data_IF_287666464091
#
_entry.id   IF_287666464091
#
_cell.length_a   1.000
_cell.length_b   1.000
_cell.length_c   1.000
_cell.angle_alpha   90.00
_cell.angle_beta   90.00
_cell.angle_gamma   90.00
#
_symmetry.space_group_name_H-M   'P 1'
#
loop_
_entity.id
_entity.type
_entity.pdbx_description
1 polymer ?
2 non-polymer ?
3 non-polymer ?
4 water ?
#
# COMPACT_ATOMS: atom_id res chain seq x y z
N UNK A 7 -6.57 -15.23 3.84
CA UNK A 7 -5.68 -14.01 4.09
C UNK A 7 -5.00 -13.32 2.90
N UNK A 8 -4.81 -14.00 1.78
CA UNK A 8 -3.97 -13.43 0.70
C UNK A 8 -4.69 -12.83 -0.51
N UNK A 9 -4.35 -11.59 -0.87
CA UNK A 9 -4.97 -10.92 -2.02
C UNK A 9 -3.98 -10.52 -3.12
N UNK A 10 -4.36 -10.72 -4.39
CA UNK A 10 -3.64 -10.26 -5.57
C UNK A 10 -4.55 -9.23 -6.20
N UNK A 11 -4.11 -7.96 -6.21
CA UNK A 11 -5.00 -6.88 -6.66
C UNK A 11 -5.17 -6.92 -8.18
N UNK A 12 -6.18 -6.22 -8.66
CA UNK A 12 -6.12 -5.68 -10.01
C UNK A 12 -5.24 -4.45 -9.93
N UNK A 13 -5.29 -3.62 -10.94
CA UNK A 13 -4.47 -2.44 -11.04
C UNK A 13 -4.67 -1.45 -9.89
N UNK A 14 -3.56 -1.08 -9.29
CA UNK A 14 -3.57 -0.07 -8.25
C UNK A 14 -2.46 0.92 -8.56
N UNK A 15 -2.43 1.98 -7.78
CA UNK A 15 -1.40 2.96 -7.91
C UNK A 15 -0.59 2.92 -6.64
N UNK A 16 0.74 2.97 -6.81
CA UNK A 16 1.68 2.98 -5.71
C UNK A 16 2.05 4.41 -5.32
N UNK A 17 2.22 4.64 -4.03
CA UNK A 17 2.72 5.84 -3.54
C UNK A 17 3.60 5.52 -2.29
N UNK A 18 4.41 6.49 -1.87
CA UNK A 18 5.33 6.29 -0.71
C UNK A 18 6.11 5.00 -0.94
N UNK A 19 6.72 4.89 -2.13
CA UNK A 19 7.34 3.68 -2.55
C UNK A 19 8.73 3.47 -1.96
N UNK A 20 8.83 2.40 -1.18
CA UNK A 20 10.12 1.95 -0.60
C UNK A 20 10.23 0.46 -0.75
N UNK A 21 10.19 -0.05 -1.98
CA UNK A 21 10.20 -1.47 -2.22
C UNK A 21 11.61 -2.02 -2.62
N UNK A 22 12.50 -1.13 -3.01
CA UNK A 22 13.80 -1.56 -3.54
C UNK A 22 14.81 -1.52 -2.46
N UNK A 23 14.70 -0.51 -1.60
CA UNK A 23 15.49 -0.40 -0.39
C UNK A 23 14.61 -0.07 0.77
N UNK A 24 14.94 -0.60 1.95
CA UNK A 24 14.09 -0.39 3.13
C UNK A 24 14.26 0.99 3.69
N UNK A 25 13.26 1.42 4.44
CA UNK A 25 13.13 2.78 4.91
C UNK A 25 12.57 2.73 6.35
N UNK A 26 13.02 3.64 7.21
CA UNK A 26 12.44 3.76 8.55
C UNK A 26 11.31 4.78 8.54
N UNK A 28 9.63 5.99 11.11
CA UNK A 28 10.00 6.99 12.15
C UNK A 28 11.42 6.75 12.64
N UNK A 29 12.06 7.81 13.12
CA UNK A 29 13.37 7.71 13.76
C UNK A 29 13.44 6.60 14.89
N UNK A 30 14.52 5.83 14.92
CA UNK A 30 14.68 4.75 15.87
C UNK A 30 14.06 3.41 15.48
N UNK A 31 13.07 3.42 14.59
CA UNK A 31 12.42 2.18 14.13
C UNK A 31 13.32 1.38 13.19
N UNK A 32 12.97 0.10 13.09
CA UNK A 32 13.54 -0.80 12.11
C UNK A 32 13.18 -0.41 10.66
N UNK A 33 14.16 -0.42 9.76
CA UNK A 33 13.89 -0.05 8.39
C UNK A 33 13.08 -1.20 7.80
N UNK A 34 12.11 -0.88 6.96
CA UNK A 34 11.30 -1.88 6.27
C UNK A 34 11.02 -1.50 4.85
N UNK A 35 10.64 -2.49 4.05
CA UNK A 35 10.14 -2.29 2.73
C UNK A 35 8.62 -2.00 2.80
N UNK A 36 8.14 -1.04 2.02
CA UNK A 36 6.72 -0.65 2.16
C UNK A 36 6.30 0.09 0.91
N UNK A 37 4.99 0.18 0.73
CA UNK A 37 4.37 1.14 -0.20
C UNK A 37 2.89 1.28 0.19
N UNK A 39 -0.82 1.33 -1.44
CA UNK A 39 -1.64 0.98 -2.59
C UNK A 39 -2.90 1.86 -2.58
N UNK A 40 -3.21 2.44 -3.73
CA UNK A 40 -4.40 3.24 -3.89
C UNK A 40 -5.27 2.49 -4.83
N UNK A 41 -6.45 2.11 -4.34
CA UNK A 41 -7.35 1.24 -5.04
C UNK A 41 -8.64 2.01 -5.43
N UNK A 42 -8.97 2.10 -6.75
CA UNK A 42 -10.18 2.76 -7.18
C UNK A 42 -11.36 2.09 -6.47
N UNK A 43 -12.28 2.91 -5.97
CA UNK A 43 -13.58 2.36 -5.44
C UNK A 43 -14.44 1.63 -6.51
N UNK A 44 -14.15 1.87 -7.80
CA UNK A 44 -14.82 1.08 -8.89
C UNK A 44 -14.51 -0.41 -8.78
N UNK A 45 -13.43 -0.77 -8.10
CA UNK A 45 -12.91 -2.16 -8.15
C UNK A 45 -13.50 -2.96 -7.02
N UNK A 46 -14.77 -3.34 -7.21
CA UNK A 46 -15.47 -4.16 -6.25
C UNK A 46 -14.71 -5.46 -6.04
N UNK A 47 -14.21 -6.03 -7.13
CA UNK A 47 -13.51 -7.33 -7.05
C UNK A 47 -12.35 -7.30 -6.02
N UNK A 48 -11.48 -6.31 -6.15
CA UNK A 48 -10.30 -6.24 -5.25
C UNK A 48 -10.76 -5.94 -3.82
N UNK A 49 -11.71 -5.03 -3.68
CA UNK A 49 -12.15 -4.57 -2.36
C UNK A 49 -12.96 -5.63 -1.59
N UNK A 50 -13.62 -6.49 -2.34
CA UNK A 50 -14.38 -7.61 -1.76
C UNK A 50 -13.36 -8.62 -1.29
N UNK A 51 -12.39 -8.89 -2.14
CA UNK A 51 -11.36 -9.85 -1.79
C UNK A 51 -10.65 -9.35 -0.51
N UNK A 53 -11.94 -7.28 1.79
CA UNK A 53 -12.94 -7.55 2.85
C UNK A 53 -12.92 -8.98 3.36
N UNK A 54 -12.91 -9.93 2.43
CA UNK A 54 -12.99 -11.35 2.73
C UNK A 54 -11.71 -11.82 3.41
N UNK A 55 -10.57 -11.28 2.97
CA UNK A 55 -9.33 -11.69 3.60
C UNK A 55 -9.31 -11.18 5.05
N UNK A 56 -9.79 -9.94 5.22
CA UNK A 56 -9.76 -9.30 6.53
C UNK A 56 -10.62 -10.14 7.50
N UNK A 57 -11.75 -10.62 6.99
CA UNK A 57 -12.72 -11.44 7.74
C UNK A 57 -12.05 -12.69 8.27
N UNK A 58 -11.42 -13.41 7.33
CA UNK A 58 -10.68 -14.62 7.58
C UNK A 58 -9.57 -14.39 8.63
N UNK A 59 -8.74 -13.38 8.46
CA UNK A 59 -7.78 -13.03 9.52
C UNK A 59 -8.48 -12.88 10.87
N UNK A 60 -9.53 -12.03 10.95
CA UNK A 60 -10.33 -11.90 12.21
C UNK A 60 -10.78 -13.28 12.70
N UNK A 61 -11.39 -14.09 11.81
CA UNK A 61 -11.94 -15.43 12.19
C UNK A 61 -10.85 -16.17 12.93
N UNK A 62 -9.76 -16.42 12.19
CA UNK A 62 -8.67 -17.25 12.67
C UNK A 62 -8.03 -16.79 13.96
N UNK A 63 -8.32 -15.59 14.43
CA UNK A 63 -7.67 -15.04 15.63
C UNK A 63 -8.65 -14.76 16.77
N UNK A 72 -14.13 -8.19 18.96
CA UNK A 72 -15.49 -7.82 18.53
C UNK A 72 -15.48 -7.17 17.16
N UNK A 73 -15.98 -7.89 16.15
CA UNK A 73 -15.79 -7.54 14.73
C UNK A 73 -16.16 -6.14 14.33
N UNK A 74 -17.37 -5.70 14.70
CA UNK A 74 -17.83 -4.39 14.24
C UNK A 74 -16.82 -3.34 14.66
N UNK A 75 -16.18 -3.55 15.82
CA UNK A 75 -15.16 -2.65 16.36
C UNK A 75 -13.72 -3.02 15.88
N UNK A 76 -13.59 -3.72 14.77
CA UNK A 76 -12.28 -4.23 14.37
C UNK A 76 -11.51 -3.11 13.70
N UNK A 77 -10.30 -2.84 14.20
CA UNK A 77 -9.36 -1.88 13.60
C UNK A 77 -8.64 -2.54 12.46
N UNK A 78 -8.71 -1.88 11.31
CA UNK A 78 -7.99 -2.28 10.11
C UNK A 78 -7.24 -1.08 9.44
N UNK A 79 -6.47 -1.37 8.41
CA UNK A 79 -5.58 -0.37 7.78
C UNK A 79 -6.06 0.03 6.39
N UNK A 80 -7.26 -0.45 6.02
CA UNK A 80 -7.84 -0.16 4.72
C UNK A 80 -8.61 1.12 4.84
N UNK A 81 -8.17 2.18 4.15
CA UNK A 81 -8.71 3.52 4.43
C UNK A 81 -9.37 4.16 3.23
N UNK A 82 -10.21 5.16 3.51
CA UNK A 82 -11.04 5.75 2.49
C UNK A 82 -10.43 7.05 2.07
N UNK A 83 -9.91 7.13 0.84
CA UNK A 83 -9.26 8.33 0.33
C UNK A 83 -10.10 9.60 0.44
N UNK A 84 -11.37 9.53 0.02
CA UNK A 84 -12.21 10.73 -0.06
C UNK A 84 -12.53 11.23 1.33
N UNK A 85 -12.65 10.31 2.28
CA UNK A 85 -12.99 10.70 3.63
C UNK A 85 -11.80 11.21 4.40
N UNK A 86 -10.62 10.63 4.17
CA UNK A 86 -9.46 10.96 4.99
C UNK A 86 -8.58 12.02 4.38
N UNK A 88 -7.76 15.36 1.60
CA UNK A 88 -8.23 16.46 0.78
C UNK A 88 -7.82 16.21 -0.64
N UNK A 89 -8.79 15.91 -1.48
CA UNK A 89 -8.52 15.32 -2.81
C UNK A 89 -8.36 16.42 -3.84
N UNK A 90 -8.49 17.68 -3.41
CA UNK A 90 -8.01 18.82 -4.24
C UNK A 90 -6.51 19.04 -4.03
N UNK A 91 -6.03 18.90 -2.79
CA UNK A 91 -4.55 18.86 -2.53
C UNK A 91 -3.89 17.61 -3.11
N UNK A 92 -4.57 16.46 -2.98
CA UNK A 92 -4.02 15.13 -3.31
C UNK A 92 -5.00 14.38 -4.16
N UNK A 93 -5.07 14.70 -5.46
CA UNK A 93 -6.14 14.10 -6.25
C UNK A 93 -5.97 12.59 -6.52
N UNK A 94 -4.78 12.05 -6.26
CA UNK A 94 -4.53 10.64 -6.46
C UNK A 94 -5.49 9.82 -5.60
N UNK A 95 -5.93 10.41 -4.49
CA UNK A 95 -6.90 9.73 -3.58
C UNK A 95 -8.35 9.84 -3.99
N UNK A 96 -8.65 10.56 -5.06
CA UNK A 96 -10.07 10.82 -5.38
C UNK A 96 -10.78 9.53 -5.69
N UNK A 97 -11.88 9.28 -4.99
CA UNK A 97 -12.62 8.07 -5.26
C UNK A 97 -11.82 6.77 -5.16
N UNK A 98 -11.04 6.68 -4.09
CA UNK A 98 -10.15 5.56 -3.91
C UNK A 98 -10.11 5.21 -2.46
N UNK A 100 -7.28 3.25 0.25
CA UNK A 100 -5.80 3.12 0.30
C UNK A 100 -5.35 2.34 1.51
N UNK A 101 -4.16 1.73 1.35
CA UNK A 101 -3.62 0.85 2.37
C UNK A 101 -2.10 0.83 2.31
N UNK A 102 -1.48 1.07 3.45
CA UNK A 102 -0.01 1.00 3.57
C UNK A 102 0.36 -0.41 3.93
N UNK A 103 1.24 -0.99 3.11
CA UNK A 103 1.68 -2.37 3.32
C UNK A 103 3.20 -2.40 3.42
N UNK A 104 3.65 -3.31 4.24
CA UNK A 104 5.01 -3.36 4.72
C UNK A 104 5.55 -4.77 4.68
N UNK A 105 6.89 -4.90 4.63
CA UNK A 105 7.54 -6.21 4.71
C UNK A 105 8.93 -6.01 5.30
N UNK A 106 9.30 -6.90 6.21
CA UNK A 106 10.60 -6.89 6.78
C UNK A 106 11.62 -7.45 5.78
N UNK A 107 11.23 -8.41 4.96
CA UNK A 107 12.10 -8.91 3.94
C UNK A 107 11.72 -8.29 2.60
N UNK A 108 12.70 -8.34 1.72
CA UNK A 108 12.63 -7.74 0.40
C UNK A 108 11.65 -8.41 -0.49
N UNK A 109 10.65 -7.67 -0.95
CA UNK A 109 9.67 -8.22 -1.90
C UNK A 109 10.31 -8.43 -3.26
N UNK A 110 9.75 -9.32 -4.06
CA UNK A 110 10.12 -9.34 -5.45
C UNK A 110 9.33 -8.29 -6.21
N UNK A 111 10.07 -7.58 -7.02
CA UNK A 111 9.53 -6.50 -7.87
C UNK A 111 9.91 -6.78 -9.33
N UNK A 112 8.87 -7.00 -10.13
CA UNK A 112 9.05 -7.43 -11.52
C UNK A 112 8.23 -6.60 -12.47
N UNK A 113 8.51 -6.82 -13.74
CA UNK A 113 7.78 -6.26 -14.86
C UNK A 113 7.66 -7.35 -15.94
N UNK A 114 6.77 -7.11 -16.91
CA UNK A 114 6.58 -8.00 -18.07
C UNK A 114 7.53 -7.52 -19.15
N UNK A 115 8.24 -8.43 -19.78
CA UNK A 115 9.04 -8.07 -20.93
C UNK A 115 8.91 -9.25 -21.86
N UNK A 116 8.34 -9.03 -23.05
CA UNK A 116 8.07 -10.12 -24.01
C UNK A 116 7.21 -11.17 -23.40
N UNK A 117 6.23 -10.70 -22.64
CA UNK A 117 5.38 -11.61 -21.89
C UNK A 117 5.96 -12.37 -20.72
N UNK A 118 7.28 -12.35 -20.49
CA UNK A 118 7.83 -12.95 -19.25
C UNK A 118 8.16 -11.91 -18.15
N UNK A 119 8.11 -12.35 -16.92
CA UNK A 119 8.37 -11.49 -15.76
C UNK A 119 9.83 -11.46 -15.48
N UNK A 120 10.41 -10.28 -15.39
CA UNK A 120 11.72 -10.17 -14.86
C UNK A 120 11.82 -9.09 -13.81
N UNK A 121 12.80 -9.24 -12.94
CA UNK A 121 13.03 -8.29 -11.90
C UNK A 121 13.46 -6.97 -12.47
N UNK A 122 13.02 -5.90 -11.85
CA UNK A 122 13.52 -4.59 -12.15
C UNK A 122 13.80 -3.87 -10.83
N UNK A 123 14.93 -3.15 -10.81
CA UNK A 123 15.15 -2.06 -9.86
C UNK A 123 15.43 -0.69 -10.54
N UNK A 124 14.85 -0.50 -11.71
CA UNK A 124 14.96 0.76 -12.37
C UNK A 124 14.02 1.74 -11.68
N UNK A 125 14.55 2.85 -11.18
CA UNK A 125 13.76 3.90 -10.54
C UNK A 125 12.85 4.57 -11.52
N UNK A 126 13.06 4.35 -12.81
CA UNK A 126 12.10 4.84 -13.80
C UNK A 126 10.95 3.90 -14.05
N UNK A 127 11.03 2.68 -13.53
CA UNK A 127 9.95 1.66 -13.67
C UNK A 127 9.18 1.39 -12.34
N UNK A 128 9.84 1.78 -11.26
CA UNK A 128 9.42 1.56 -9.88
C UNK A 128 9.51 2.86 -9.15
N UNK A 129 8.37 3.56 -9.02
CA UNK A 129 8.36 4.91 -8.46
C UNK A 129 6.97 5.23 -7.92
N UNK A 130 6.92 6.20 -7.03
CA UNK A 130 5.68 6.75 -6.50
C UNK A 130 4.91 7.33 -7.65
N UNK A 131 3.69 6.86 -7.77
CA UNK A 131 2.85 7.20 -8.88
C UNK A 131 2.64 6.14 -9.92
N UNK A 132 3.54 5.14 -9.97
CA UNK A 132 3.44 4.07 -10.95
C UNK A 132 2.20 3.21 -10.67
N UNK A 133 1.58 2.68 -11.72
CA UNK A 133 0.53 1.66 -11.58
C UNK A 133 1.15 0.25 -11.57
N UNK A 134 0.43 -0.67 -10.94
CA UNK A 134 1.06 -1.95 -10.52
C UNK A 134 0.02 -2.96 -10.17
N UNK A 135 0.40 -4.23 -10.09
CA UNK A 135 -0.41 -5.26 -9.44
C UNK A 135 0.41 -5.67 -8.19
N UNK A 136 -0.25 -5.86 -7.07
CA UNK A 136 0.42 -6.19 -5.85
C UNK A 136 -0.22 -7.42 -5.24
N UNK A 137 0.61 -8.20 -4.55
CA UNK A 137 0.18 -9.26 -3.70
C UNK A 137 0.51 -8.88 -2.30
N UNK A 138 -0.49 -9.06 -1.42
CA UNK A 138 -0.40 -8.79 -0.03
C UNK A 138 -1.11 -9.91 0.72
N UNK A 139 -0.92 -9.86 2.02
CA UNK A 139 -1.41 -10.86 2.92
C UNK A 139 -1.86 -10.25 4.23
N UNK A 140 -3.13 -10.42 4.54
CA UNK A 140 -3.71 -9.87 5.76
C UNK A 140 -3.46 -10.74 6.99
N UNK A 141 -3.26 -10.13 8.15
CA UNK A 141 -3.06 -10.89 9.36
C UNK A 141 -3.35 -10.07 10.60
N UNK A 142 -3.70 -10.73 11.70
CA UNK A 142 -4.00 -10.04 12.94
C UNK A 142 -2.73 -9.58 13.68
N UNK A 143 -2.74 -8.40 14.30
CA UNK A 143 -1.62 -7.94 15.14
C UNK A 143 -2.05 -7.64 16.60
N UNK A 144 -1.10 -7.42 17.52
CA UNK A 144 -1.36 -6.93 18.90
C UNK A 144 -0.11 -6.33 19.56
N UNK A 145 0.11 -5.02 19.47
CA UNK A 145 1.41 -4.41 19.87
C UNK A 145 1.32 -3.31 20.92
N UNK A 146 1.65 -3.67 22.15
CA UNK A 146 1.44 -2.79 23.30
C UNK A 146 -0.08 -2.54 23.40
N UNK A 147 -0.85 -3.64 23.31
CA UNK A 147 -2.30 -3.56 23.25
C UNK A 147 -2.84 -2.65 22.15
N UNK A 148 -2.15 -2.61 21.00
CA UNK A 148 -2.69 -2.08 19.75
C UNK A 148 -3.10 -3.28 18.91
N UNK A 149 -4.40 -3.47 18.76
CA UNK A 149 -4.94 -4.70 18.20
C UNK A 149 -5.72 -4.42 16.92
N UNK A 150 -5.75 -5.42 16.03
CA UNK A 150 -6.42 -5.30 14.73
C UNK A 150 -5.94 -6.23 13.62
N UNK A 151 -6.30 -5.88 12.39
CA UNK A 151 -5.89 -6.59 11.17
C UNK A 151 -5.18 -5.64 10.19
N UNK A 152 -4.04 -6.11 9.69
CA UNK A 152 -3.19 -5.32 8.85
C UNK A 152 -2.79 -6.22 7.71
N UNK A 153 -1.97 -5.67 6.81
CA UNK A 153 -1.56 -6.39 5.64
C UNK A 153 -0.10 -6.21 5.35
N UNK A 154 0.52 -7.33 4.97
CA UNK A 154 1.92 -7.40 4.66
C UNK A 154 2.06 -7.37 3.16
N UNK A 155 3.21 -6.86 2.71
CA UNK A 155 3.46 -6.79 1.30
C UNK A 155 4.24 -8.08 0.92
N UNK A 156 3.87 -8.66 -0.22
CA UNK A 156 4.53 -9.85 -0.73
C UNK A 156 5.40 -9.46 -1.92
N UNK A 157 4.78 -9.17 -3.04
CA UNK A 157 5.44 -8.85 -4.28
C UNK A 157 4.68 -7.79 -5.07
N UNK A 158 5.39 -7.18 -5.99
CA UNK A 158 4.91 -6.15 -6.89
C UNK A 158 5.22 -6.46 -8.38
N UNK A 159 4.20 -6.26 -9.21
CA UNK A 159 4.35 -6.22 -10.68
C UNK A 159 4.13 -4.80 -11.09
N UNK A 160 5.20 -4.09 -11.47
CA UNK A 160 5.05 -2.76 -11.99
C UNK A 160 4.61 -2.82 -13.47
N UNK A 161 3.66 -1.97 -13.80
CA UNK A 161 3.08 -1.88 -15.13
C UNK A 161 3.76 -0.74 -15.86
N UNK A 162 4.73 -0.11 -15.22
CA UNK A 162 5.63 0.84 -15.88
C UNK A 162 4.84 1.92 -16.62
N UNK A 163 3.91 2.53 -15.90
CA UNK A 163 3.17 3.67 -16.41
C UNK A 163 2.52 4.39 -15.24
N UNK A 164 2.14 5.63 -15.49
CA UNK A 164 1.71 6.54 -14.47
C UNK A 164 2.63 7.70 -14.24
N UNK A 165 2.04 8.83 -13.92
CA UNK A 165 2.81 10.02 -13.58
C UNK A 165 3.36 9.93 -12.20
N UNK A 166 4.55 10.52 -12.07
CA UNK A 166 5.26 10.64 -10.85
C UNK A 166 4.45 11.41 -9.83
N UNK A 167 4.31 10.85 -8.62
CA UNK A 167 3.77 11.54 -7.48
C UNK A 167 4.93 12.04 -6.65
N UNK A 168 5.17 13.34 -6.79
CA UNK A 168 6.24 14.02 -6.12
C UNK A 168 5.95 14.45 -4.70
N UNK A 169 6.98 14.42 -3.87
CA UNK A 169 6.84 14.94 -2.53
C UNK A 169 6.55 16.43 -2.62
N UNK A 170 5.50 16.84 -1.96
CA UNK A 170 5.35 18.27 -1.65
C UNK A 170 5.15 18.51 -0.16
N UNK A 171 6.02 19.27 0.44
CA UNK A 171 5.92 19.59 1.86
C UNK A 171 4.75 20.52 2.14
N UNK A 172 4.26 20.43 3.39
CA UNK A 172 3.08 21.17 3.77
C UNK A 172 3.44 22.50 4.33
N UNK A 173 2.41 23.33 4.59
CA UNK A 173 2.66 24.66 5.05
C UNK A 173 3.31 24.67 6.43
N UNK A 174 2.88 23.76 7.29
CA UNK A 174 3.43 23.69 8.68
C UNK A 174 4.93 23.44 8.53
N UNK A 175 5.27 22.52 7.65
CA UNK A 175 6.67 22.32 7.32
C UNK A 175 7.40 23.57 6.81
N UNK A 176 6.90 24.14 5.71
CA UNK A 176 7.51 25.31 5.06
C UNK A 176 7.58 26.49 5.94
N UNK A 177 6.54 26.77 6.72
CA UNK A 177 6.49 28.03 7.43
C UNK A 177 6.56 27.97 8.96
N UNK A 178 6.60 26.77 9.50
CA UNK A 178 6.44 26.56 10.97
C UNK A 178 7.44 27.19 11.91
N UNK A 179 8.72 27.14 11.57
CA UNK A 179 9.77 27.86 12.33
C UNK A 179 9.71 29.42 12.25
N UNK A 180 9.60 29.95 11.03
CA UNK A 180 9.21 31.37 10.77
C UNK A 180 9.38 31.65 9.27
#
# INVERSE_FOLDING_TARGET
>A
SNAVTGTKVITNQVRLSFVHVLEPHAXEEGQEKKYSCXLIIPKDDKETLKAXKEAIKTAYEGAKGDKLKGVKFERLKTTLRDGDEEXDTEERPEFENAXFINVSSKTKPQVVKREDGVLVKTDDPDEVYSGVYAIASINFYAYSTAGNKGVTAGLNNILTLCKGDFLGGRANAESDFGDL
#
